data_IF_658080281126
#
_entry.id   IF_658080281126
#
_cell.length_a   1.000
_cell.length_b   1.000
_cell.length_c   1.000
_cell.angle_alpha   90.00
_cell.angle_beta   90.00
_cell.angle_gamma   90.00
#
_symmetry.space_group_name_H-M   'P 1'
#
loop_
_entity.id
_entity.type
_entity.pdbx_description
1 polymer ?
#
# COMPACT_ATOMS: atom_id res chain seq x y z
N UNK A 1 -41.81 -19.37 19.81
CA UNK A 1 -41.25 -17.96 19.90
C UNK A 1 -40.19 -18.25 21.10
N UNK A 2 -38.94 -18.54 20.48
CA UNK A 2 -37.85 -19.13 21.95
C UNK A 2 -37.12 -17.50 22.05
N UNK A 3 -37.20 -17.09 23.09
CA UNK A 3 -36.41 -15.82 23.45
C UNK A 3 -34.64 -16.58 24.08
N UNK A 4 -33.82 -15.45 23.10
CA UNK A 4 -32.54 -16.42 23.04
C UNK A 4 -32.14 -15.34 24.18
N UNK A 5 -31.53 -16.08 25.05
CA UNK A 5 -30.44 -15.09 26.39
C UNK A 5 -28.98 -14.95 25.39
N UNK A 6 -28.83 -13.95 25.37
CA UNK A 6 -27.27 -13.35 24.62
C UNK A 6 -26.52 -13.38 26.36
N UNK A 7 -25.68 -14.38 25.98
CA UNK A 7 -24.44 -13.89 27.24
C UNK A 7 -23.36 -13.41 26.72
N UNK A 8 -23.29 -12.48 27.51
CA UNK A 8 -21.94 -11.49 27.32
C UNK A 8 -21.01 -11.79 28.08
N UNK A 9 -20.05 -12.26 27.24
CA UNK A 9 -18.51 -12.42 27.83
C UNK A 9 -17.50 -11.17 27.23
N UNK A 10 -17.05 -10.60 28.10
CA UNK A 10 -15.93 -9.40 27.88
C UNK A 10 -14.93 -9.51 27.07
N UNK A 11 -14.82 -10.24 26.36
CA UNK A 11 -13.66 -9.66 24.88
C UNK A 11 -14.14 -9.03 24.07
N UNK A 12 -13.54 -7.50 23.56
CA UNK A 12 -13.51 -7.02 22.42
C UNK A 12 -14.15 -7.58 21.00
N UNK A 13 -14.37 -9.02 21.08
CA UNK A 13 -14.74 -9.40 19.72
C UNK A 13 -16.28 -9.53 19.58
N UNK A 14 -16.79 -9.81 18.86
CA UNK A 14 -17.79 -9.58 18.13
C UNK A 14 -18.78 -10.78 18.53
N UNK A 15 -19.90 -10.85 19.84
CA UNK A 15 -20.52 -11.47 20.08
C UNK A 15 -21.70 -12.05 18.80
N UNK A 16 -20.98 -13.30 18.26
CA UNK A 16 -21.58 -13.94 17.26
C UNK A 16 -22.73 -15.14 18.11
N UNK A 17 -24.27 -15.39 17.28
CA UNK A 17 -24.74 -16.54 18.35
C UNK A 17 -24.36 -17.84 17.25
N UNK A 18 -25.10 -18.93 17.82
CA UNK A 18 -25.01 -19.95 17.20
C UNK A 18 -25.07 -19.96 15.35
N UNK A 19 -26.47 -19.66 15.18
CA UNK A 19 -26.44 -19.40 13.72
C UNK A 19 -25.69 -18.94 12.81
N UNK A 20 -25.33 -17.66 13.39
CA UNK A 20 -23.70 -16.62 12.51
C UNK A 20 -22.82 -17.41 13.03
N UNK A 21 -22.19 -18.27 13.69
CA UNK A 21 -21.34 -18.98 13.76
C UNK A 21 -21.64 -20.35 13.24
N UNK A 22 -22.30 -20.50 12.61
CA UNK A 22 -22.65 -21.85 11.91
C UNK A 22 -22.61 -21.41 10.43
N UNK A 23 -22.96 -20.04 10.04
CA UNK A 23 -22.70 -19.20 8.46
C UNK A 23 -21.46 -18.70 8.53
N UNK A 24 -20.69 -18.43 9.65
CA UNK A 24 -19.33 -18.34 9.57
C UNK A 24 -18.37 -19.35 8.91
N UNK A 25 -18.68 -20.24 9.54
CA UNK A 25 -17.77 -22.08 9.85
C UNK A 25 -17.95 -22.54 8.28
N UNK A 26 -19.11 -22.42 7.89
CA UNK A 26 -19.38 -22.63 6.12
C UNK A 26 -19.02 -22.19 5.37
N UNK A 27 -18.46 -20.95 5.61
CA UNK A 27 -17.76 -19.84 4.89
C UNK A 27 -16.09 -20.05 4.70
N UNK A 28 -15.65 -21.01 6.08
CA UNK A 28 -13.76 -20.94 6.51
C UNK A 28 -13.49 -19.43 6.78
N UNK A 29 -14.65 -18.78 7.65
CA UNK A 29 -14.14 -17.84 8.08
C UNK A 29 -14.40 -18.02 9.55
N UNK A 30 -13.17 -17.05 10.05
CA UNK A 30 -12.83 -17.32 11.72
C UNK A 30 -13.89 -16.11 12.43
N UNK A 31 -14.60 -16.28 13.64
CA UNK A 31 -15.21 -15.36 14.13
C UNK A 31 -14.44 -14.11 14.99
N UNK A 32 -12.84 -14.35 14.89
CA UNK A 32 -12.48 -13.03 15.41
C UNK A 32 -11.77 -12.44 14.02
N UNK A 33 -12.65 -13.08 12.64
CA UNK A 33 -11.83 -12.27 11.53
C UNK A 33 -12.76 -10.69 11.37
N UNK A 34 -12.45 -9.11 11.41
CA UNK A 34 -12.40 -7.88 11.77
C UNK A 34 -14.39 -7.75 10.86
N UNK A 35 -14.22 -8.80 9.50
CA UNK A 35 -15.11 -8.37 8.51
C UNK A 35 -16.47 -9.64 8.62
N UNK A 36 -16.12 -10.37 9.55
CA UNK A 36 -17.26 -11.45 10.37
C UNK A 36 -18.73 -10.88 10.06
N UNK A 37 -18.70 -9.97 10.53
CA UNK A 37 -19.89 -9.37 11.19
C UNK A 37 -20.53 -9.04 9.58
N UNK A 38 -19.82 -8.40 8.95
CA UNK A 38 -20.39 -7.17 7.71
C UNK A 38 -20.50 -8.60 6.50
N UNK A 39 -19.92 -9.86 6.84
CA UNK A 39 -20.45 -10.80 6.00
C UNK A 39 -21.34 -11.91 6.15
N UNK A 40 -22.03 -12.01 7.49
CA UNK A 40 -23.25 -12.17 7.97
C UNK A 40 -24.40 -11.66 7.32
N UNK A 41 -24.21 -10.38 7.25
CA UNK A 41 -25.12 -9.37 6.62
C UNK A 41 -25.06 -9.53 5.34
N UNK A 42 -24.30 -9.72 4.34
CA UNK A 42 -24.00 -9.64 3.04
C UNK A 42 -24.47 -10.98 2.50
N UNK A 43 -24.36 -11.71 3.26
CA UNK A 43 -24.76 -13.45 3.05
C UNK A 43 -26.56 -13.28 3.20
N UNK A 44 -27.20 -12.96 4.64
CA UNK A 44 -28.34 -12.27 4.42
C UNK A 44 -29.01 -11.52 3.74
N UNK A 45 -28.15 -10.66 3.19
CA UNK A 45 -28.90 -9.74 1.83
C UNK A 45 -28.88 -10.32 0.56
N UNK A 46 -28.29 -11.22 -0.17
CA UNK A 46 -28.00 -12.04 -1.10
C UNK A 46 -28.74 -13.38 -1.24
N UNK A 47 -29.10 -14.02 -0.42
CA UNK A 47 -30.16 -14.85 0.22
C UNK A 47 -31.62 -14.42 0.04
N UNK A 48 -31.83 -12.87 0.61
CA UNK A 48 -33.36 -12.05 -0.02
C UNK A 48 -32.81 -11.66 -2.15
N UNK A 49 -31.41 -11.36 -1.92
CA UNK A 49 -31.76 -11.16 -3.55
C UNK A 49 -32.14 -12.33 -4.43
N UNK A 50 -31.76 -13.64 -4.07
CA UNK A 50 -31.90 -14.90 -4.36
C UNK A 50 -33.21 -15.57 -4.16
N UNK A 51 -33.88 -15.12 -3.26
CA UNK A 51 -35.02 -15.18 -3.80
C UNK A 51 -36.17 -14.07 -4.24
N UNK A 52 -36.01 -13.07 -5.25
CA UNK A 52 -36.23 -12.33 -5.71
C UNK A 52 -35.94 -12.86 -7.05
N UNK A 53 -35.69 -14.16 -7.03
CA UNK A 53 -35.14 -14.02 -8.44
C UNK A 53 -33.66 -13.63 -9.33
N UNK A 54 -32.98 -12.96 -8.51
CA UNK A 54 -32.10 -12.63 -9.28
C UNK A 54 -30.87 -13.37 -10.13
N UNK A 55 -30.48 -13.26 -11.45
CA UNK A 55 -29.67 -14.53 -11.98
C UNK A 55 -28.22 -14.69 -11.52
N UNK A 56 -27.53 -13.46 -11.11
CA UNK A 56 -26.08 -13.54 -10.23
C UNK A 56 -26.09 -14.55 -9.73
N UNK A 57 -27.14 -14.79 -8.59
CA UNK A 57 -27.21 -15.79 -7.36
C UNK A 57 -28.16 -16.62 -7.53
N UNK A 58 -28.80 -16.90 -8.55
CA UNK A 58 -29.47 -18.44 -8.79
C UNK A 58 -28.34 -19.89 -9.26
N UNK A 59 -29.21 -20.80 -8.51
CA UNK A 59 -28.52 -22.21 -8.93
C UNK A 59 -27.09 -22.25 -10.43
N UNK A 60 -26.27 -22.40 -10.94
CA UNK A 60 -25.65 -22.06 -11.86
C UNK A 60 -25.64 -20.87 -12.78
N UNK A 61 -25.29 -19.49 -11.74
CA UNK A 61 -24.69 -18.39 -11.98
C UNK A 61 -22.90 -19.00 -12.32
N UNK A 62 -22.54 -18.07 -12.74
CA UNK A 62 -20.98 -17.71 -13.16
C UNK A 62 -20.61 -17.60 -12.25
N UNK A 63 -20.96 -16.45 -11.18
CA UNK A 63 -20.27 -16.24 -10.37
C UNK A 63 -20.08 -17.08 -9.11
N UNK A 64 -21.07 -17.99 -8.77
CA UNK A 64 -21.16 -19.17 -7.83
C UNK A 64 -19.98 -20.21 -8.24
N UNK A 65 -19.61 -20.18 -9.50
CA UNK A 65 -18.58 -20.91 -9.65
C UNK A 65 -17.06 -20.26 -9.68
N UNK A 66 -16.59 -19.16 -9.09
CA UNK A 66 -15.24 -18.88 -8.47
C UNK A 66 -14.97 -19.11 -7.33
N UNK A 67 -13.98 -18.88 -6.95
CA UNK A 67 -13.48 -18.50 -5.19
C UNK A 67 -14.23 -18.28 -4.19
N UNK A 68 -14.42 -16.92 -4.69
CA UNK A 68 -15.51 -16.82 -3.52
C UNK A 68 -16.84 -16.45 -3.70
N UNK A 69 -17.56 -17.16 -4.60
CA UNK A 69 -18.64 -17.66 -5.02
C UNK A 69 -19.04 -19.08 -4.27
N UNK A 70 -18.16 -20.09 -4.13
CA UNK A 70 -17.93 -20.92 -3.82
C UNK A 70 -18.59 -20.80 -2.07
N UNK A 71 -17.55 -19.68 -1.39
CA UNK A 71 -17.63 -19.33 -0.08
C UNK A 71 -19.06 -18.68 -0.21
N UNK A 72 -19.82 -17.99 -0.52
CA UNK A 72 -21.07 -17.19 -0.50
C UNK A 72 -21.88 -18.23 -0.72
N UNK A 73 -21.63 -19.51 -1.81
CA UNK A 73 -22.78 -20.38 -1.92
C UNK A 73 -22.56 -21.50 -0.22
N UNK A 74 -21.44 -21.70 0.04
CA UNK A 74 -21.43 -22.44 1.54
C UNK A 74 -22.37 -21.70 2.50
N UNK A 75 -22.21 -20.31 2.68
CA UNK A 75 -23.01 -19.39 3.56
C UNK A 75 -24.37 -19.27 3.24
N UNK A 76 -24.45 -19.14 1.92
CA UNK A 76 -26.41 -19.56 1.69
C UNK A 76 -26.85 -20.62 2.05
N UNK A 77 -26.16 -21.86 1.79
CA UNK A 77 -26.33 -23.67 2.07
C UNK A 77 -26.67 -23.52 3.67
N UNK A 78 -26.38 -23.27 4.07
CA UNK A 78 -26.03 -22.97 6.15
C UNK A 78 -27.05 -22.28 6.49
N UNK A 79 -27.36 -21.08 6.04
CA UNK A 79 -28.35 -20.38 6.27
C UNK A 79 -29.71 -21.15 5.64
N UNK A 80 -29.73 -21.79 4.58
CA UNK A 80 -30.96 -22.36 4.21
C UNK A 80 -31.13 -23.66 5.22
N UNK A 81 -30.48 -24.24 5.59
CA UNK A 81 -30.04 -25.11 6.38
C UNK A 81 -30.64 -24.78 7.61
N UNK A 82 -30.68 -23.46 8.05
CA UNK A 82 -30.91 -23.14 9.62
C UNK A 82 -32.36 -22.92 9.52
N UNK A 83 -32.58 -22.01 8.01
CA UNK A 83 -34.39 -21.99 7.70
C UNK A 83 -35.02 -22.90 7.47
N UNK A 84 -34.74 -23.67 6.51
CA UNK A 84 -35.14 -25.30 6.53
C UNK A 84 -34.84 -26.44 7.15
N UNK A 85 -34.78 -26.48 8.09
CA UNK A 85 -34.36 -27.25 8.91
C UNK A 85 -35.64 -27.98 10.03
N UNK A 86 -37.05 -27.17 9.31
CA UNK A 86 -38.10 -27.93 9.78
C UNK A 86 -38.63 -28.28 8.64
N UNK A 87 -38.89 -29.53 8.11
CA UNK A 87 -39.39 -30.34 7.04
C UNK A 87 -41.03 -30.21 7.21
N UNK A 88 -42.04 -29.35 6.46
CA UNK A 88 -43.06 -29.74 6.01
C UNK A 88 -42.81 -28.68 5.08
N UNK A 89 -43.36 -28.60 3.72
CA UNK A 89 -43.82 -27.46 3.15
C UNK A 89 -44.95 -26.99 3.57
N UNK A 90 -45.23 -25.66 4.07
CA UNK A 90 -45.17 -24.62 4.47
C UNK A 90 -44.88 -23.70 3.45
N UNK A 91 -45.69 -23.59 2.51
CA UNK A 91 -45.81 -21.90 1.54
C UNK A 91 -44.67 -20.93 2.31
N UNK A 92 -44.42 -20.20 1.34
CA UNK A 92 -43.79 -19.55 2.18
C UNK A 92 -44.25 -17.93 2.41
N UNK A 93 -45.47 -18.53 1.88
CA UNK A 93 -46.84 -17.20 2.16
C UNK A 93 -47.66 -17.69 3.85
N UNK A 94 -47.14 -18.84 4.21
CA UNK A 94 -47.36 -18.83 5.86
C UNK A 94 -46.63 -18.40 7.10
N UNK A 95 -45.06 -17.98 6.34
CA UNK A 95 -44.65 -16.95 7.35
C UNK A 95 -44.36 -15.55 7.06
N UNK A 96 -45.15 -14.98 6.11
CA UNK A 96 -45.29 -13.44 5.79
C UNK A 96 -46.92 -13.80 5.83
N UNK A 97 -47.12 -13.94 6.96
CA UNK A 97 -48.40 -13.04 7.21
C UNK A 97 -48.62 -11.84 7.97
N UNK A 98 -48.09 -10.79 6.85
CA UNK A 98 -48.14 -9.91 6.24
C UNK A 98 -49.61 -9.74 6.02
N UNK A 99 -50.63 -10.00 6.54
CA UNK A 99 -52.02 -9.38 6.76
C UNK A 99 -52.99 -9.50 5.28
N UNK A 100 -52.90 -10.39 4.62
CA UNK A 100 -53.91 -10.72 3.76
C UNK A 100 -55.35 -11.70 4.21
N UNK A 101 -55.99 -11.47 5.23
CA UNK A 101 -57.10 -12.30 5.80
C UNK A 101 -57.90 -11.49 5.32
N UNK A 102 -58.30 -11.59 4.23
CA UNK A 102 -60.11 -10.81 3.50
C UNK A 102 -60.73 -12.44 4.31
N UNK A 103 -61.87 -11.77 5.04
CA UNK A 103 -62.69 -12.34 5.66
C UNK A 103 -63.31 -12.05 6.69
N UNK A 104 -63.80 -10.76 7.27
CA UNK A 104 -64.82 -10.77 8.55
C UNK A 104 -64.45 -9.64 9.09
N UNK A 105 -65.53 -8.67 9.21
CA UNK A 105 -66.25 -7.99 10.04
C UNK A 105 -65.22 -7.21 11.21
N UNK A 106 -65.65 -5.70 10.97
CA UNK A 106 -66.25 -4.90 12.01
C UNK A 106 -64.82 -4.27 12.99
N UNK A 107 -64.98 -3.06 12.76
CA UNK A 107 -64.67 -1.78 13.68
C UNK A 107 -63.08 -1.41 13.06
N UNK A 108 -63.33 -0.01 12.56
CA UNK A 108 -63.33 0.94 13.27
C UNK A 108 -62.33 1.24 14.12
N UNK A 109 -61.42 1.65 13.61
CA UNK A 109 -59.57 1.56 13.69
C UNK A 109 -58.81 3.01 13.65
N UNK A 110 -59.70 3.67 12.42
CA UNK A 110 -58.92 5.24 12.27
C UNK A 110 -58.45 5.72 13.08
N UNK A 111 -56.74 6.22 12.62
CA UNK A 111 -56.29 7.71 13.39
C UNK A 111 -55.44 7.43 14.38
N UNK A 112 -54.77 6.14 14.84
CA UNK A 112 -53.53 5.83 15.62
C UNK A 112 -52.75 5.32 14.76
N UNK A 113 -52.44 4.67 13.42
CA UNK A 113 -51.97 4.00 12.38
C UNK A 113 -50.73 4.72 11.55
N UNK A 114 -51.36 5.89 11.71
CA UNK A 114 -50.99 6.98 10.87
C UNK A 114 -49.51 7.60 11.49
N UNK A 115 -49.53 7.99 12.44
CA UNK A 115 -48.41 8.91 12.93
C UNK A 115 -47.35 7.80 13.19
N UNK A 116 -47.70 6.61 13.91
CA UNK A 116 -46.13 5.68 14.52
C UNK A 116 -45.28 4.78 12.83
N UNK A 117 -46.31 4.98 12.43
CA UNK A 117 -45.89 4.59 10.68
C UNK A 117 -44.75 5.48 9.97
N UNK A 118 -45.26 6.78 10.43
CA UNK A 118 -45.25 7.70 9.68
C UNK A 118 -43.25 8.11 10.35
N UNK A 119 -43.19 7.65 11.77
CA UNK A 119 -41.74 7.84 12.38
C UNK A 119 -41.27 6.45 12.28
N UNK A 120 -41.26 5.61 11.98
CA UNK A 120 -40.57 4.56 11.48
C UNK A 120 -40.10 4.89 10.02
N UNK A 121 -40.76 5.01 9.17
CA UNK A 121 -40.63 5.79 8.07
C UNK A 121 -39.24 6.77 7.49
N UNK A 122 -39.30 7.38 8.57
CA UNK A 122 -38.85 8.69 8.75
C UNK A 122 -37.12 8.54 9.58
N UNK A 123 -37.42 7.38 10.41
CA UNK A 123 -36.29 6.22 10.85
C UNK A 123 -35.22 5.75 10.12
N UNK A 124 -36.02 4.88 9.08
CA UNK A 124 -35.69 4.82 8.41
C UNK A 124 -34.85 5.63 7.19
N UNK A 125 -35.61 6.17 6.45
CA UNK A 125 -34.79 6.79 5.56
C UNK A 125 -33.95 8.05 6.64
N UNK A 126 -33.66 7.78 7.37
CA UNK A 126 -32.61 8.79 8.15
C UNK A 126 -31.46 7.60 8.11
N UNK A 127 -31.58 6.80 8.55
CA UNK A 127 -30.27 5.79 8.67
C UNK A 127 -30.02 5.43 6.92
N UNK A 128 -30.97 4.99 6.23
CA UNK A 128 -30.22 4.65 4.91
C UNK A 128 -29.35 6.10 4.17
N UNK A 129 -30.11 7.31 4.61
CA UNK A 129 -29.36 8.68 4.31
C UNK A 129 -27.83 8.55 5.03
N UNK A 130 -28.01 7.86 6.33
CA UNK A 130 -26.44 7.84 6.98
C UNK A 130 -25.14 6.76 6.45
N UNK A 131 -26.01 5.88 5.93
CA UNK A 131 -25.64 4.50 4.99
C UNK A 131 -24.97 5.12 3.40
N UNK A 132 -25.85 5.96 3.23
CA UNK A 132 -25.80 6.43 1.53
C UNK A 132 -24.10 7.32 2.09
N UNK A 133 -23.99 8.32 3.17
CA UNK A 133 -23.15 9.68 3.59
C UNK A 133 -21.84 8.52 4.20
N UNK A 134 -21.64 7.69 4.49
CA UNK A 134 -20.93 6.81 4.94
C UNK A 134 -20.19 5.82 3.70
N UNK A 135 -20.78 5.35 3.14
CA UNK A 135 -20.41 4.84 1.55
C UNK A 135 -19.71 5.83 0.89
N UNK A 136 -20.25 7.00 0.50
CA UNK A 136 -19.33 8.31 -0.20
C UNK A 136 -18.04 8.31 0.35
N UNK A 137 -18.10 8.85 1.65
CA UNK A 137 -17.12 8.73 2.85
C UNK A 137 -15.78 7.68 2.28
N UNK A 138 -16.36 6.25 2.37
CA UNK A 138 -15.27 5.70 2.11
C UNK A 138 -15.20 4.99 0.72
N UNK A 139 -15.51 5.65 -0.13
CA UNK A 139 -15.27 6.07 -1.72
C UNK A 139 -14.30 6.76 -1.99
N UNK A 140 -14.42 7.84 -1.42
CA UNK A 140 -13.80 9.00 -1.49
C UNK A 140 -12.63 8.88 -1.09
N UNK A 141 -12.40 8.33 0.06
CA UNK A 141 -11.27 8.08 1.12
C UNK A 141 -10.51 6.90 -0.24
N UNK A 142 -11.28 5.87 -0.55
CA UNK A 142 -10.69 4.75 -1.59
C UNK A 142 -9.65 5.47 -2.50
N UNK A 143 -10.40 6.64 -2.99
CA UNK A 143 -10.31 7.08 -4.57
C UNK A 143 -8.65 7.82 -3.88
N UNK A 144 -8.66 8.38 -3.14
CA UNK A 144 -7.38 9.35 -1.98
C UNK A 144 -6.22 8.72 -1.99
N UNK A 145 -6.45 7.43 -1.25
CA UNK A 145 -5.64 6.63 -1.31
C UNK A 145 -5.19 5.68 -2.46
N UNK A 146 -5.81 5.02 -3.49
CA UNK A 146 -5.35 5.64 -4.94
C UNK A 146 -4.58 6.19 -5.62
N UNK A 147 -5.28 7.31 -5.34
CA UNK A 147 -4.38 9.03 -6.11
C UNK A 147 -2.74 8.63 -5.64
N UNK A 148 -3.00 8.75 -3.84
CA UNK A 148 -1.57 8.68 -3.34
C UNK A 148 -0.66 7.28 -4.29
N UNK A 149 -0.84 6.16 -3.71
CA UNK A 149 -0.51 4.79 -4.55
C UNK A 149 0.14 5.13 -5.99
N UNK A 150 -1.03 5.52 -6.91
CA UNK A 150 -0.15 6.01 -8.51
C UNK A 150 0.95 7.11 -8.07
N UNK A 151 0.80 7.97 -7.43
CA UNK A 151 1.99 9.15 -7.57
C UNK A 151 2.83 8.76 -6.88
N UNK A 152 2.80 7.64 -5.79
CA UNK A 152 4.27 6.84 -4.87
C UNK A 152 4.67 6.12 -5.93
N UNK A 153 3.95 5.10 -7.10
CA UNK A 153 4.93 5.05 -8.23
C UNK A 153 5.24 5.30 -9.38
N UNK A 154 5.10 6.37 -9.64
CA UNK A 154 5.07 7.51 -10.45
C UNK A 154 6.52 8.34 -10.11
N UNK A 155 6.62 8.37 -8.75
CA UNK A 155 7.78 9.36 -8.37
C UNK A 155 9.11 7.74 -8.08
N UNK A 156 8.44 7.05 -8.12
CA UNK A 156 9.73 5.10 -8.10
C UNK A 156 10.42 5.70 -9.31
N UNK A 157 9.25 5.34 -10.51
CA UNK A 157 9.66 4.75 -12.15
C UNK A 157 10.08 6.64 -12.48
N UNK A 158 9.95 7.59 -12.31
CA UNK A 158 11.04 8.56 -12.47
C UNK A 158 12.17 8.70 -11.44
N UNK A 159 12.32 8.19 -9.96
CA UNK A 159 13.60 8.03 -9.58
C UNK A 159 14.56 6.98 -10.27
N UNK A 160 13.81 5.74 -11.07
CA UNK A 160 14.91 4.78 -11.05
C UNK A 160 15.23 5.28 -13.00
N UNK A 161 14.92 6.32 -13.45
CA UNK A 161 15.04 6.77 -15.04
C UNK A 161 16.26 7.46 -14.21
N UNK A 162 16.20 8.72 -13.59
CA UNK A 162 17.40 9.58 -13.72
C UNK A 162 18.40 9.07 -12.60
N UNK A 163 18.24 8.06 -11.68
CA UNK A 163 19.41 6.78 -11.20
C UNK A 163 20.50 6.52 -12.92
N UNK A 164 19.19 5.69 -13.37
CA UNK A 164 19.77 5.79 -14.69
C UNK A 164 21.42 6.39 -15.07
N UNK A 165 20.30 7.25 -15.56
CA UNK A 165 20.73 8.51 -16.59
C UNK A 165 22.47 9.07 -15.42
N UNK A 166 21.94 9.38 -14.24
CA UNK A 166 23.15 10.03 -13.19
C UNK A 166 24.15 8.49 -13.11
N UNK A 167 24.02 7.34 -13.00
CA UNK A 167 25.13 6.04 -13.30
C UNK A 167 25.85 6.40 -14.19
N UNK A 168 25.34 6.93 -15.36
CA UNK A 168 26.37 7.20 -16.42
C UNK A 168 27.43 8.57 -16.62
N UNK A 169 26.95 9.28 -15.71
CA UNK A 169 27.60 10.41 -15.67
C UNK A 169 27.96 10.88 -14.35
N UNK A 170 27.74 10.55 -13.25
CA UNK A 170 28.07 10.61 -11.93
C UNK A 170 27.41 9.75 -11.45
N UNK A 171 28.35 8.63 -10.76
CA UNK A 171 28.14 7.02 -10.39
C UNK A 171 27.58 7.25 -8.90
N UNK A 172 28.65 8.01 -8.45
CA UNK A 172 28.46 8.44 -6.71
C UNK A 172 27.19 9.04 -6.16
N UNK A 173 27.01 10.57 -6.95
CA UNK A 173 25.83 10.81 -6.81
C UNK A 173 24.58 9.97 -7.03
N UNK A 174 24.29 9.33 -8.34
CA UNK A 174 23.52 8.37 -8.12
C UNK A 174 23.23 7.23 -7.31
N UNK A 175 24.28 7.08 -6.90
CA UNK A 175 24.51 5.78 -5.86
C UNK A 175 23.87 6.35 -4.66
N UNK A 176 24.37 8.14 -3.87
CA UNK A 176 23.69 8.60 -2.77
C UNK A 176 21.65 8.64 -2.87
N UNK A 177 21.97 8.93 -4.34
CA UNK A 177 20.24 9.44 -4.64
C UNK A 177 19.42 8.15 -5.12
N UNK A 178 20.00 7.10 -4.92
CA UNK A 178 19.64 5.33 -5.04
C UNK A 178 19.14 5.07 -3.21
N UNK A 179 20.25 5.47 -2.86
CA UNK A 179 20.18 5.49 -0.90
C UNK A 179 18.81 6.21 -0.53
N UNK A 180 18.58 7.12 -1.09
CA UNK A 180 17.63 8.10 -0.39
C UNK A 180 18.47 9.26 0.18
N UNK A 181 19.77 9.50 0.06
CA UNK A 181 20.84 10.17 0.64
C UNK A 181 21.11 11.54 -0.08
N UNK A 182 21.27 12.82 0.16
CA UNK A 182 21.42 13.81 -0.42
C UNK A 182 19.93 14.38 -1.15
N UNK A 183 19.08 14.61 -0.70
CA UNK A 183 17.70 15.05 -1.81
C UNK A 183 17.80 16.40 -2.10
N UNK A 184 18.92 16.96 -0.89
CA UNK A 184 19.29 18.18 -0.87
C UNK A 184 20.58 18.38 -1.78
N UNK A 185 21.51 17.51 -2.57
CA UNK A 185 22.53 17.77 -3.51
C UNK A 185 22.22 17.68 -4.40
N UNK A 186 20.40 17.37 -5.13
CA UNK A 186 20.42 16.97 -6.50
C UNK A 186 19.41 18.37 -6.63
N UNK A 187 19.12 18.72 -7.48
CA UNK A 187 18.38 19.71 -7.75
C UNK A 187 17.00 18.81 -8.00
N UNK A 188 15.75 18.95 -7.06
CA UNK A 188 14.38 18.56 -7.12
C UNK A 188 15.20 17.31 -6.61
N UNK A 189 15.68 16.99 -5.67
CA UNK A 189 16.01 15.89 -4.87
C UNK A 189 14.88 15.37 -3.63
N UNK A 190 14.20 16.61 -3.01
CA UNK A 190 13.53 16.37 -2.01
C UNK A 190 12.33 15.70 -2.10
N UNK A 191 11.56 15.61 -3.66
CA UNK A 191 10.78 15.06 -3.71
C UNK A 191 10.52 13.56 -4.18
N UNK A 192 11.56 12.86 -3.68
CA UNK A 192 12.16 11.70 -3.51
C UNK A 192 12.34 11.28 -1.61
N UNK A 193 12.48 12.25 -1.10
CA UNK A 193 13.08 12.22 0.26
C UNK A 193 12.28 11.29 0.74
N UNK A 194 11.42 10.53 0.95
CA UNK A 194 10.21 10.20 1.68
C UNK A 194 10.09 8.64 1.39
N UNK A 195 10.90 8.40 -0.14
CA UNK A 195 10.82 7.12 -0.87
C UNK A 195 11.85 6.28 -0.40
N UNK A 196 11.59 4.99 0.22
CA UNK A 196 12.33 3.43 0.34
C UNK A 196 13.77 3.70 -0.33
N UNK A 197 14.86 3.19 0.01
CA UNK A 197 16.10 2.93 -1.16
C UNK A 197 15.64 2.61 -2.10
N UNK A 198 16.45 2.21 -3.16
CA UNK A 198 16.02 1.71 -4.89
C UNK A 198 16.59 0.51 -4.37
N UNK A 199 15.96 -1.16 -4.90
CA UNK A 199 16.82 -2.09 -4.97
C UNK A 199 18.00 -2.33 -5.24
N UNK A 200 18.79 -2.88 -4.84
CA UNK A 200 20.34 -2.55 -4.60
C UNK A 200 21.01 -1.56 -4.82
N UNK A 201 20.75 -0.47 -4.37
CA UNK A 201 21.48 0.70 -3.97
C UNK A 201 22.22 0.14 -3.13
N UNK A 202 22.12 -0.24 -2.26
CA UNK A 202 23.18 -1.06 -0.93
C UNK A 202 24.80 -1.67 -1.57
N UNK A 203 23.85 -2.59 -2.48
CA UNK A 203 24.80 -3.32 -2.97
C UNK A 203 25.44 -2.72 -4.30
N UNK A 204 25.40 -1.68 -5.07
CA UNK A 204 26.11 -0.70 -5.74
C UNK A 204 26.94 0.68 -4.87
N UNK A 205 26.42 1.31 -3.48
CA UNK A 205 27.20 1.52 -2.92
C UNK A 205 28.36 0.77 -1.80
N UNK A 206 28.19 -0.31 -1.83
CA UNK A 206 29.33 -1.08 -1.17
C UNK A 206 30.48 -1.35 -2.28
N UNK A 207 30.29 -1.05 -3.36
CA UNK A 207 30.99 -1.56 -4.75
C UNK A 207 31.56 -0.43 -5.13
N UNK A 208 30.83 0.44 -5.15
CA UNK A 208 31.76 2.12 -5.38
C UNK A 208 32.43 2.48 -4.38
N UNK A 209 32.50 2.00 -3.03
CA UNK A 209 32.73 2.40 -1.80
C UNK A 209 34.36 1.32 -1.93
N UNK A 210 34.52 0.05 -2.42
CA UNK A 210 34.87 -0.45 -2.73
C UNK A 210 36.12 -0.29 -3.76
N UNK A 211 35.72 0.04 -4.75
CA UNK A 211 36.07 0.86 -6.17
C UNK A 211 36.91 2.19 -5.71
N UNK A 212 36.74 3.25 -5.07
CA UNK A 212 36.99 4.28 -4.57
C UNK A 212 38.64 4.07 -3.91
N UNK A 213 37.61 3.07 -2.69
CA UNK A 213 38.83 2.62 -1.85
C UNK A 213 40.18 1.76 -2.33
N UNK A 214 39.53 1.11 -3.56
CA UNK A 214 41.08 0.54 -4.22
C UNK A 214 41.54 1.75 -4.93
N UNK A 215 41.17 2.82 -5.71
CA UNK A 215 41.51 3.72 -6.60
C UNK A 215 42.66 4.81 -5.65
N UNK A 216 41.85 4.76 -4.18
CA UNK A 216 42.73 5.69 -3.92
C UNK A 216 43.81 5.23 -2.63
N UNK A 217 43.88 4.25 -2.56
CA UNK A 217 44.44 3.23 -1.29
C UNK A 217 44.32 3.19 0.12
N UNK A 218 42.91 3.34 0.20
CA UNK A 218 42.50 4.32 1.87
C UNK A 218 41.29 4.11 1.76
N UNK A 219 40.88 3.77 3.42
CA UNK A 219 39.36 3.44 2.99
C UNK A 219 38.44 5.01 3.06
N UNK A 220 37.71 4.76 2.07
CA UNK A 220 36.60 5.64 1.48
C UNK A 220 35.13 5.07 2.32
N UNK A 221 34.27 5.81 2.70
CA UNK A 221 32.79 5.20 3.29
C UNK A 221 31.88 6.16 2.82
N UNK A 222 30.71 5.21 2.13
CA UNK A 222 30.32 6.43 1.62
C UNK A 222 28.68 6.24 2.76
N UNK A 223 27.83 7.19 3.12
CA UNK A 223 26.78 7.29 3.72
C UNK A 223 25.94 8.36 4.05
N UNK A 224 25.04 8.45 5.19
CA UNK A 224 23.96 9.36 5.20
C UNK A 224 24.65 11.02 5.22
N UNK A 225 26.09 10.71 6.04
CA UNK A 225 26.98 12.35 5.84
C UNK A 225 27.51 12.23 3.99
N UNK A 226 27.22 11.28 2.81
CA UNK A 226 28.04 11.64 1.98
C UNK A 226 29.04 10.91 1.96
N UNK A 227 30.02 11.37 1.06
CA UNK A 227 31.29 10.21 0.92
C UNK A 227 32.47 11.26 2.37
N UNK A 228 33.28 10.40 2.50
CA UNK A 228 34.31 10.19 3.58
C UNK A 228 35.07 9.21 3.08
N UNK A 229 36.68 9.81 3.64
CA UNK A 229 38.12 9.36 3.30
C UNK A 229 38.54 9.87 2.15
N UNK A 230 37.61 10.35 1.44
CA UNK A 230 38.40 10.89 -0.20
C UNK A 230 39.05 11.99 0.69
N UNK A 231 40.43 11.48 -0.21
CA UNK A 231 41.58 12.60 -0.38
C UNK A 231 41.04 13.93 -0.69
N UNK A 232 42.26 14.76 -1.10
CA UNK A 232 42.00 16.46 -1.38
C UNK A 232 42.15 15.59 -3.20
N UNK A 233 41.40 16.66 -4.08
CA UNK A 233 41.68 16.54 -5.44
C UNK A 233 42.64 16.81 -6.13
N UNK A 234 43.68 17.68 -5.16
CA UNK A 234 45.38 17.69 -5.43
C UNK A 234 45.84 16.27 -5.66
N UNK A 235 45.84 15.69 -3.97
CA UNK A 235 46.33 14.66 -3.99
C UNK A 235 45.70 13.18 -4.95
N UNK A 236 44.71 13.27 -5.30
CA UNK A 236 44.47 12.24 -6.24
C UNK A 236 44.25 12.57 -7.47
N UNK A 237 44.98 13.93 -7.87
CA UNK A 237 45.80 14.14 -9.34
C UNK A 237 47.20 13.70 -9.46
N UNK A 238 47.31 13.99 -8.23
CA UNK A 238 49.23 13.09 -8.03
C UNK A 238 49.25 11.64 -7.81
N UNK A 239 48.24 11.21 -7.20
CA UNK A 239 48.08 9.50 -7.51
C UNK A 239 48.20 9.25 -8.87
N UNK A 240 47.42 10.01 -9.72
CA UNK A 240 47.29 9.52 -11.10
C UNK A 240 48.18 9.83 -11.94
N UNK A 241 49.07 11.32 -11.67
CA UNK A 241 50.19 11.67 -12.62
C UNK A 241 51.09 10.88 -12.71
N UNK A 242 51.43 10.29 -11.12
CA UNK A 242 52.20 9.16 -11.06
C UNK A 242 52.47 7.98 -11.03
N UNK A 243 51.71 7.17 -11.41
CA UNK A 243 51.00 6.05 -12.36
C UNK A 243 50.66 6.14 -13.41
N UNK A 244 51.87 5.73 -14.10
CA UNK A 244 51.14 5.56 -15.71
C UNK A 244 50.76 3.77 -15.64
N UNK A 245 49.22 3.93 -15.28
CA UNK A 245 48.26 2.56 -15.58
C UNK A 245 47.91 2.70 -14.03
N UNK A 246 46.78 3.22 -13.81
CA UNK A 246 45.86 3.15 -12.13
C UNK A 246 45.58 1.19 -12.95
N UNK A 247 45.31 0.67 -11.41
CA UNK A 247 45.05 -0.63 -11.64
C UNK A 247 44.05 -1.60 -12.10
N UNK A 248 44.53 -1.61 -13.17
CA UNK A 248 43.90 -2.35 -14.90
C UNK A 248 42.36 -1.97 -14.70
N UNK A 249 42.03 -0.45 -15.26
CA UNK A 249 40.75 -0.14 -15.45
C UNK A 249 41.13 0.96 -16.56
N UNK A 250 39.85 1.50 -17.25
CA UNK A 250 39.92 2.49 -18.20
C UNK A 250 39.88 3.68 -17.47
N UNK A 251 40.93 4.45 -17.88
CA UNK A 251 41.44 5.24 -16.90
C UNK A 251 40.17 6.57 -16.74
N UNK A 252 39.19 6.89 -17.99
CA UNK A 252 38.08 7.54 -18.12
C UNK A 252 37.56 7.78 -16.75
N UNK A 253 36.91 6.32 -16.67
CA UNK A 253 35.89 6.07 -15.86
C UNK A 253 36.19 5.81 -14.32
N UNK A 254 37.66 6.00 -13.92
CA UNK A 254 38.15 5.84 -12.88
C UNK A 254 38.37 7.32 -12.21
N UNK A 255 38.52 8.26 -13.76
CA UNK A 255 38.78 9.94 -13.38
C UNK A 255 37.05 10.55 -12.82
N UNK A 256 36.06 10.14 -13.58
CA UNK A 256 34.68 10.38 -13.35
C UNK A 256 34.49 9.84 -12.07
N UNK A 257 34.48 8.64 -11.92
CA UNK A 257 34.11 7.76 -10.29
C UNK A 257 34.87 9.05 -8.98
N UNK A 258 36.22 9.32 -9.24
CA UNK A 258 36.82 10.28 -8.13
C UNK A 258 36.08 11.89 -8.45
N UNK A 259 35.79 12.26 -9.78
CA UNK A 259 34.92 13.44 -9.35
C UNK A 259 34.07 13.29 -9.21
N UNK A 260 33.17 12.43 -9.21
CA UNK A 260 31.92 12.23 -8.45
C UNK A 260 31.67 12.21 -7.37
N UNK A 261 32.64 11.27 -6.23
CA UNK A 261 32.62 11.60 -5.06
C UNK A 261 33.57 12.75 -4.37
N UNK A 262 34.19 13.44 -4.85
CA UNK A 262 34.46 15.23 -4.49
C UNK A 262 33.39 15.85 -4.60
N UNK A 263 32.63 15.45 -5.86
CA UNK A 263 31.81 16.86 -5.93
C UNK A 263 30.04 16.46 -4.69
N UNK A 264 30.22 15.04 -4.29
CA UNK A 264 29.30 14.89 -3.12
C UNK A 264 29.75 15.14 -1.78
N UNK A 265 30.71 14.65 -1.27
CA UNK A 265 31.56 15.06 -0.37
C UNK A 265 30.73 15.19 1.42
N UNK A 266 31.09 15.21 1.81
CA UNK A 266 30.43 14.95 3.15
C UNK A 266 29.53 16.26 3.69
N UNK A 267 28.52 16.14 4.47
CA UNK A 267 27.82 17.10 5.19
C UNK A 267 28.41 17.55 6.35
N UNK A 268 28.21 18.88 6.03
CA UNK A 268 29.29 20.39 7.06
C UNK A 268 29.02 20.07 8.13
N UNK A 269 30.32 19.64 8.37
CA UNK A 269 30.79 19.07 10.27
C UNK A 269 31.47 17.90 10.34
N UNK A 270 31.02 17.22 9.44
CA UNK A 270 31.27 15.44 9.26
C UNK A 270 32.28 15.16 8.11
N UNK A 271 33.07 16.28 7.67
CA UNK A 271 34.09 15.90 6.98
C UNK A 271 34.17 17.02 6.33
N UNK A 272 35.18 16.84 4.83
CA UNK A 272 35.14 17.52 3.43
C UNK A 272 33.62 17.69 2.77
N UNK A 273 33.32 19.07 2.56
CA UNK A 273 32.36 19.40 2.20
C UNK A 273 32.62 19.00 0.48
N UNK A 274 31.26 18.30 -0.47
CA UNK A 274 31.43 18.62 -1.62
C UNK A 274 32.08 19.89 -2.47
N UNK A 275 32.72 19.60 -3.27
CA UNK A 275 33.45 20.72 -3.96
C UNK A 275 32.65 20.48 -5.52
N UNK A 276 32.90 21.50 -6.09
CA UNK A 276 32.24 21.93 -6.82
C UNK A 276 32.96 21.30 -8.37
N UNK A 277 32.56 21.28 -9.34
CA UNK A 277 33.16 20.92 -10.59
C UNK A 277 34.59 21.41 -10.81
N UNK A 278 34.41 22.80 -10.99
CA UNK A 278 35.33 24.06 -11.44
C UNK A 278 36.47 24.00 -10.46
N UNK A 279 36.16 23.86 -9.04
CA UNK A 279 37.44 23.66 -8.03
C UNK A 279 37.91 22.88 -7.57
N UNK A 280 37.40 21.31 -8.49
CA UNK A 280 38.56 20.06 -8.40
C UNK A 280 39.10 19.64 -9.91
N UNK A 281 38.62 20.53 -10.94
CA UNK A 281 39.59 20.87 -11.75
C UNK A 281 40.60 21.46 -11.67
N UNK A 282 40.16 23.35 -10.95
CA UNK A 282 41.56 24.05 -10.50
C UNK A 282 42.65 23.28 -9.68
N UNK A 283 42.07 22.74 -8.58
CA UNK A 283 42.73 21.82 -7.63
C UNK A 283 43.87 20.92 -8.41
N UNK A 284 43.61 20.06 -9.60
CA UNK A 284 43.75 19.28 -10.08
C UNK A 284 45.00 19.83 -11.27
N UNK A 285 44.32 21.09 -12.13
CA UNK A 285 45.59 22.17 -12.71
C UNK A 285 46.52 22.45 -11.72
N UNK A 286 46.31 22.33 -10.63
CA UNK A 286 47.42 23.20 -10.08
C UNK A 286 48.94 22.09 -9.51
N UNK A 287 48.55 20.81 -9.67
CA UNK A 287 49.45 19.74 -9.33
C UNK A 287 49.91 19.09 -10.52
N UNK A 288 49.33 19.02 -11.75
CA UNK A 288 49.68 18.33 -12.78
C UNK A 288 50.18 18.94 -13.43
N UNK A 289 51.51 18.75 -13.80
CA UNK A 289 52.79 19.07 -14.89
C UNK A 289 52.01 19.43 -15.95
N UNK A 290 51.85 20.84 -16.43
CA UNK A 290 51.49 20.96 -18.03
C UNK A 290 51.97 20.35 -18.97
N UNK A 291 51.83 19.54 -19.65
CA UNK A 291 51.89 18.65 -20.58
C UNK A 291 51.73 17.00 -20.71
N UNK A 292 51.17 16.64 -19.74
CA UNK A 292 50.22 15.38 -19.49
C UNK A 292 48.66 15.38 -19.00
N UNK A 293 47.85 15.55 -20.19
CA UNK A 293 46.67 15.08 -20.58
C UNK A 293 46.27 15.07 -22.01
#
# INVERSE_FOLDING_TARGET
>A
MSAHTRTTVFSGAPNFDAEELAILKSMGISPNDPAASALIDRIVGIHGLRGRGDPAFQTGSKFLGTKTGRMVSGGLSALDALLGGGGAGGDIDDVLDLGGGGGGSGGGGSFLSSQAGQQSANAFAAQQAQLDRDFALAEADKARGFEREQELERLKAERERIFTDMLGTDPVRAVLFALGIGGEILPGGDRFADLAPLSGARAQADATQQALSKLQGSQVNIGQEGVTGLGSAASLAASFGGQAGGTGGNVLDQKKLLLSGLGVGAKRGKGRPGQSREESLRQIASVTPSGVL
#
